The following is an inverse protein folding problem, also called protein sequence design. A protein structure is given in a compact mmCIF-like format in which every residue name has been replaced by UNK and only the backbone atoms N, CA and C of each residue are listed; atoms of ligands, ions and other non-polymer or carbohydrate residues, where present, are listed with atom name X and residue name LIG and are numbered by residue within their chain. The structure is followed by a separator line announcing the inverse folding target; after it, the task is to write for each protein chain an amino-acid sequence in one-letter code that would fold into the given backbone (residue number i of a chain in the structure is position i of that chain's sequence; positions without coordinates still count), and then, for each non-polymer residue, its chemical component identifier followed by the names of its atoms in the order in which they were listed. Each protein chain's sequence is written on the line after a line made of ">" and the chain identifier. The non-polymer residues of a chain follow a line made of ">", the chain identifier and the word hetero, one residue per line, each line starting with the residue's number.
data_IF_809273494193
#
_entry.id   IF_809273494193
#
_cell.length_a   1.000
_cell.length_b   1.000
_cell.length_c   1.000
_cell.angle_alpha   90.00
_cell.angle_beta   90.00
_cell.angle_gamma   90.00
#
_symmetry.space_group_name_H-M   'P 1'
#
loop_
_entity.id
_entity.type
_entity.pdbx_description
1 polymer ?
#
# COMPACT_ATOMS: atom_id res chain seq x y z
N UNK A 1 23.59 -25.34 -20.20
CA UNK A 1 24.13 -24.06 -19.67
C UNK A 1 22.84 -23.01 -19.66
N UNK A 2 21.53 -22.79 -19.14
CA UNK A 2 21.02 -22.22 -18.94
C UNK A 2 20.04 -22.10 -17.71
N UNK A 3 20.52 -22.09 -16.63
CA UNK A 3 19.90 -21.73 -15.42
C UNK A 3 20.96 -21.06 -14.21
N UNK A 4 21.34 -20.11 -14.73
CA UNK A 4 21.89 -18.79 -13.89
C UNK A 4 21.18 -17.00 -13.90
N UNK A 5 20.53 -16.96 -14.84
CA UNK A 5 19.79 -16.20 -15.06
C UNK A 5 18.35 -15.69 -14.28
N UNK A 6 17.88 -16.87 -13.96
CA UNK A 6 16.79 -16.50 -13.50
C UNK A 6 16.20 -15.53 -12.20
N UNK A 7 17.20 -15.96 -11.43
CA UNK A 7 17.16 -15.53 -9.43
C UNK A 7 16.86 -13.74 -9.56
N UNK A 8 17.94 -13.18 -10.80
CA UNK A 8 18.26 -12.33 -10.05
C UNK A 8 17.30 -10.95 -10.58
N UNK A 9 16.16 -11.32 -11.54
CA UNK A 9 15.10 -10.32 -12.33
C UNK A 9 14.06 -9.79 -11.44
N UNK A 10 13.28 -10.94 -10.92
CA UNK A 10 12.85 -10.61 -9.75
C UNK A 10 12.87 -9.95 -8.58
N UNK A 11 13.69 -9.87 -8.21
CA UNK A 11 14.27 -9.10 -7.12
C UNK A 11 14.24 -7.79 -7.64
N UNK A 12 15.04 -7.47 -9.08
CA UNK A 12 15.16 -6.14 -9.61
C UNK A 12 13.61 -5.62 -10.03
N UNK A 13 12.76 -6.32 -9.64
CA UNK A 13 11.20 -5.74 -10.51
C UNK A 13 10.94 -5.19 -9.23
N UNK A 14 10.70 -6.18 -8.30
CA UNK A 14 10.29 -5.81 -7.29
C UNK A 14 10.57 -4.86 -6.21
N UNK A 15 11.70 -4.01 -6.98
CA UNK A 15 12.66 -3.49 -6.11
C UNK A 15 12.22 -1.93 -7.02
N UNK A 16 12.42 -1.65 -8.27
CA UNK A 16 11.67 -1.34 -8.89
C UNK A 16 10.15 -0.31 -9.17
N UNK A 17 9.46 -1.71 -9.01
CA UNK A 17 8.01 -1.01 -8.70
C UNK A 17 7.79 -0.77 -7.61
N UNK A 18 8.27 -1.21 -5.91
CA UNK A 18 8.11 -0.77 -4.88
C UNK A 18 8.85 0.53 -5.00
N UNK A 19 9.70 1.16 -5.36
CA UNK A 19 10.40 2.29 -5.37
C UNK A 19 9.26 3.47 -6.47
N UNK A 20 8.85 2.77 -7.20
CA UNK A 20 7.77 3.79 -8.02
C UNK A 20 6.63 3.76 -7.19
N UNK A 21 6.00 2.83 -6.24
CA UNK A 21 4.95 3.01 -5.40
C UNK A 21 5.03 3.79 -4.46
N UNK A 22 6.20 4.09 -3.89
CA UNK A 22 7.41 4.53 -2.25
C UNK A 22 7.30 6.28 -3.30
N UNK A 23 7.57 6.30 -3.90
CA UNK A 23 7.47 7.92 -4.63
C UNK A 23 5.91 8.29 -4.38
N UNK A 24 5.41 7.63 -5.17
CA UNK A 24 3.99 7.53 -5.43
C UNK A 24 3.12 8.16 -3.66
N UNK A 25 3.27 7.40 -2.87
CA UNK A 25 2.96 7.17 -1.99
C UNK A 25 3.52 8.45 -1.02
N UNK A 26 4.84 8.75 -1.05
CA UNK A 26 5.71 10.21 -0.58
C UNK A 26 4.80 11.34 -1.02
N UNK A 27 4.93 11.45 -2.53
CA UNK A 27 4.13 12.60 -3.18
C UNK A 27 2.90 12.57 -2.71
N UNK A 28 1.73 12.05 -2.32
CA UNK A 28 0.57 11.65 -1.70
C UNK A 28 0.85 12.18 -0.19
N UNK A 29 1.67 11.99 0.54
CA UNK A 29 1.48 12.10 1.66
C UNK A 29 2.25 13.75 1.98
N UNK A 30 3.42 14.04 0.97
CA UNK A 30 3.26 15.34 0.98
C UNK A 30 2.45 16.10 0.78
N UNK A 31 0.87 16.39 -0.33
CA UNK A 31 -0.25 16.52 -0.20
C UNK A 31 -0.44 17.11 0.95
N UNK A 32 -0.79 15.51 1.81
CA UNK A 32 -1.93 15.42 2.87
C UNK A 32 -1.42 16.67 4.07
N UNK A 33 0.32 16.70 3.59
CA UNK A 33 1.03 17.87 4.73
C UNK A 33 0.46 18.96 4.37
N UNK A 34 0.00 20.00 3.45
CA UNK A 34 -0.18 21.00 2.83
C UNK A 34 -1.73 21.14 3.99
N UNK A 35 -2.12 20.81 4.29
CA UNK A 35 -3.42 20.55 5.41
C UNK A 35 -2.91 21.27 6.53
N UNK A 36 -1.65 21.42 6.55
CA UNK A 36 -1.08 22.11 8.29
C UNK A 36 -0.60 23.91 7.57
N UNK A 37 -1.34 23.92 6.20
CA UNK A 37 -1.34 25.63 5.94
C UNK A 37 -2.56 25.74 5.71
N UNK A 38 -3.62 25.04 4.83
CA UNK A 38 -5.05 25.29 4.33
C UNK A 38 -5.79 24.52 3.87
N UNK A 39 -6.95 24.21 3.49
CA UNK A 39 -7.66 23.42 2.66
C UNK A 39 -7.11 23.67 1.39
N UNK A 40 -7.53 24.75 0.74
CA UNK A 40 -7.29 25.72 -0.60
C UNK A 40 -5.49 25.21 -1.25
N UNK A 41 -4.39 24.87 0.19
CA UNK A 41 -3.00 24.51 -0.06
C UNK A 41 -2.93 22.76 -0.41
N UNK A 42 -3.87 21.89 0.07
CA UNK A 42 -4.05 21.05 -0.04
C UNK A 42 -4.95 20.51 -1.65
N UNK A 43 -5.42 21.34 -1.51
CA UNK A 43 -6.44 21.56 -3.30
C UNK A 43 -5.47 21.97 -4.34
N UNK A 44 -4.66 22.84 -4.16
CA UNK A 44 -3.57 23.62 -5.23
C UNK A 44 -2.92 22.16 -5.33
N UNK A 45 -2.06 21.64 -4.34
CA UNK A 45 -1.05 20.53 -4.54
C UNK A 45 -2.10 19.54 -5.05
N UNK A 46 -3.21 18.95 -5.01
CA UNK A 46 -3.82 17.88 -5.15
C UNK A 46 -4.17 18.27 -7.08
N UNK A 47 -4.15 19.48 -7.12
CA UNK A 47 -3.90 19.73 -8.86
C UNK A 47 -2.61 19.51 -9.38
N UNK A 48 -1.41 19.56 -9.05
CA UNK A 48 -0.18 19.47 -9.06
C UNK A 48 -0.10 17.73 -8.81
N UNK A 49 -0.66 16.94 -7.87
CA UNK A 49 -0.30 15.29 -7.71
C UNK A 49 -1.05 15.09 -8.95
N UNK A 50 -2.51 15.71 -9.14
CA UNK A 50 -3.57 14.76 -10.46
C UNK A 50 -2.59 15.14 -11.36
N UNK A 51 -2.35 16.37 -12.30
CA UNK A 51 -1.60 16.15 -13.40
C UNK A 51 0.02 15.45 -13.27
N UNK A 52 0.89 15.60 -12.13
CA UNK A 52 1.52 14.18 -12.43
C UNK A 52 0.90 12.87 -12.71
N UNK A 53 0.27 12.16 -11.56
CA UNK A 53 -0.02 10.65 -11.79
C UNK A 53 -1.03 10.35 -12.20
N UNK A 54 -2.45 11.40 -12.70
CA UNK A 54 -3.78 10.78 -13.37
C UNK A 54 -3.89 10.99 -14.64
N UNK A 55 -2.51 11.06 -15.92
CA UNK A 55 -2.30 11.04 -16.98
C UNK A 55 -1.92 9.61 -17.45
N UNK A 56 -2.42 8.78 -18.59
CA UNK A 56 -2.43 7.75 -18.99
C UNK A 56 -0.89 7.15 -18.95
N UNK A 57 -0.28 7.58 -18.75
CA UNK A 57 1.67 6.75 -18.96
C UNK A 57 1.28 6.50 -17.56
N UNK A 58 1.35 7.63 -16.62
CA UNK A 58 1.51 7.26 -15.35
C UNK A 58 0.71 6.45 -14.66
N UNK A 59 -0.12 6.60 -15.10
CA UNK A 59 -1.61 5.36 -14.78
C UNK A 59 -1.35 3.98 -14.82
N UNK A 60 -1.05 3.93 -15.94
CA UNK A 60 -0.59 2.52 -16.95
C UNK A 60 0.81 1.83 -15.30
N UNK A 61 1.90 2.73 -15.44
CA UNK A 61 2.99 2.56 -15.03
C UNK A 61 2.73 2.40 -13.04
N UNK A 62 1.52 3.14 -12.80
CA UNK A 62 1.38 2.87 -11.43
C UNK A 62 0.43 1.74 -11.11
N UNK A 63 -0.82 1.13 -12.10
CA UNK A 63 -0.77 -0.24 -11.92
C UNK A 63 -0.72 -1.03 -12.02
N UNK A 64 0.55 -1.42 -13.11
CA UNK A 64 1.43 -1.96 -13.22
C UNK A 64 2.43 -2.40 -12.71
N UNK A 65 3.20 -1.27 -11.67
CA UNK A 65 3.84 -1.32 -10.01
C UNK A 65 3.51 -1.81 -9.21
N UNK A 66 1.88 -1.53 -9.03
CA UNK A 66 1.25 -2.29 -8.06
C UNK A 66 1.02 -3.86 -8.41
N UNK A 67 0.85 -3.96 -9.82
CA UNK A 67 0.60 -5.63 -10.04
C UNK A 67 2.08 -6.24 -10.13
N UNK A 68 2.96 -5.78 -10.12
CA UNK A 68 4.18 -6.12 -10.30
C UNK A 68 4.75 -6.43 -9.02
N UNK A 69 5.13 -5.70 -8.05
CA UNK A 69 4.93 -5.25 -6.75
C UNK A 69 4.67 -6.32 -6.02
N UNK A 70 2.99 -6.68 -6.06
CA UNK A 70 2.15 -7.89 -5.52
C UNK A 70 3.05 -9.34 -5.91
N UNK A 71 2.64 -9.31 -7.45
CA UNK A 71 2.93 -10.67 -7.55
C UNK A 71 4.55 -11.36 -7.17
N UNK A 72 5.41 -10.36 -7.13
CA UNK A 72 7.00 -10.46 -7.10
C UNK A 72 6.55 -10.70 -5.22
N UNK A 73 6.33 -10.05 -5.00
CA UNK A 73 5.63 -10.41 -3.37
C UNK A 73 5.48 -11.73 -2.59
N UNK A 74 4.62 -12.46 -3.38
CA UNK A 74 3.95 -13.36 -3.40
C UNK A 74 5.14 -14.32 -4.16
N UNK A 75 5.47 -14.12 -5.12
CA UNK A 75 6.17 -15.29 -5.61
C UNK A 75 7.43 -15.24 -4.75
N UNK A 76 8.22 -14.29 -4.06
CA UNK A 76 8.90 -14.51 -2.52
C UNK A 76 8.37 -15.08 -1.75
N UNK A 77 7.39 -14.75 -1.33
CA UNK A 77 6.95 -15.89 -0.20
C UNK A 77 6.73 -17.30 -0.71
N UNK A 78 6.71 -17.23 -1.89
CA UNK A 78 5.70 -18.84 -2.55
C UNK A 78 7.58 -19.73 -1.94
N UNK A 79 8.35 -18.93 -3.13
CA UNK A 79 9.68 -19.46 -2.73
C UNK A 79 10.32 -19.78 -1.67
N UNK A 80 9.86 -19.47 -0.65
CA UNK A 80 10.36 -19.86 0.88
C UNK A 80 10.25 -21.53 1.31
N UNK A 81 11.25 -21.50 1.79
CA UNK A 81 11.00 -23.32 2.22
C UNK A 81 10.56 -23.04 3.59
N UNK A 82 10.49 -22.11 4.17
CA UNK A 82 10.14 -21.75 5.47
C UNK A 82 9.65 -20.40 5.33
N UNK A 83 8.57 -20.03 6.83
CA UNK A 83 8.13 -19.05 7.21
C UNK A 83 8.20 -18.35 8.46
N UNK A 84 9.82 -18.77 8.54
CA UNK A 84 10.67 -18.17 9.59
C UNK A 84 11.38 -17.27 8.99
N UNK A 85 11.04 -16.03 9.59
CA UNK A 85 11.45 -14.63 9.58
C UNK A 85 12.41 -13.78 10.38
N UNK A 86 13.29 -12.89 10.03
CA UNK A 86 13.18 -11.72 11.68
C UNK A 86 12.28 -11.50 11.67
N UNK A 87 12.67 -10.34 13.16
CA UNK A 87 10.70 -9.27 13.44
C UNK A 87 10.50 -8.41 12.38
N UNK A 88 11.49 -8.02 12.18
CA UNK A 88 10.97 -6.50 11.09
C UNK A 88 10.89 -6.91 9.80
N UNK A 89 11.22 -8.24 9.16
CA UNK A 89 11.03 -8.88 7.50
C UNK A 89 8.91 -9.03 8.15
N UNK A 90 9.25 -10.35 9.12
CA UNK A 90 7.68 -10.44 9.72
C UNK A 90 6.69 -9.48 9.70
N UNK A 91 7.05 -8.50 10.59
CA UNK A 91 6.55 -6.94 10.27
C UNK A 91 5.96 -6.45 9.29
N UNK A 92 6.99 -6.00 8.38
CA UNK A 92 7.07 -5.92 6.82
C UNK A 92 5.62 -6.49 6.20
N UNK A 93 5.64 -7.62 6.48
CA UNK A 93 4.78 -8.76 5.30
C UNK A 93 3.43 -9.00 5.92
N UNK A 94 3.24 -8.58 7.62
CA UNK A 94 1.70 -8.27 8.19
C UNK A 94 1.49 -6.75 7.81
N UNK A 95 2.23 -5.97 7.56
CA UNK A 95 1.56 -4.65 7.21
C UNK A 95 1.34 -4.52 5.79
N UNK A 96 2.14 -5.18 4.94
CA UNK A 96 1.70 -5.96 3.20
C UNK A 96 0.08 -6.35 3.54
N UNK A 97 0.19 -7.73 3.98
CA UNK A 97 -0.97 -8.31 3.87
C UNK A 97 -2.06 -7.32 5.01
N UNK A 98 -1.79 -6.06 5.67
CA UNK A 98 -2.95 -5.99 6.19
C UNK A 98 -3.45 -4.81 4.74
N UNK A 99 -2.28 -3.98 4.34
CA UNK A 99 -2.59 -2.85 3.39
C UNK A 99 -4.37 -2.91 2.17
N UNK A 100 -4.45 -4.52 1.89
CA UNK A 100 -5.77 -4.55 0.73
C UNK A 100 -6.75 -4.90 1.51
N UNK A 101 -6.93 -4.92 3.16
CA UNK A 101 -7.81 -4.76 4.00
C UNK A 101 -8.66 -3.22 4.11
N UNK A 102 -7.48 -2.45 4.23
CA UNK A 102 -7.28 -0.78 4.53
C UNK A 102 -7.77 0.10 3.38
N UNK A 103 -7.34 0.08 2.61
CA UNK A 103 -7.22 0.60 1.57
C UNK A 103 -8.55 0.73 0.00
N UNK A 104 -8.96 -0.08 0.01
CA UNK A 104 -9.87 -0.14 -0.76
C UNK A 104 -10.99 0.67 -0.50
N UNK A 105 -11.64 0.33 -0.34
CA UNK A 105 -12.62 2.00 0.15
C UNK A 105 -12.43 3.29 -0.41
N UNK A 106 -11.23 3.72 -0.13
CA UNK A 106 -10.19 4.92 -0.49
C UNK A 106 -9.99 5.34 -1.93
N UNK A 107 -9.26 4.12 -2.42
CA UNK A 107 -9.13 4.13 -3.90
C UNK A 107 -10.57 3.75 -4.34
N UNK A 108 -11.55 3.18 -4.50
CA UNK A 108 -12.95 3.43 -4.93
C UNK A 108 -13.37 4.88 -4.57
N UNK A 109 -13.53 5.27 -3.66
CA UNK A 109 -14.33 6.42 -3.20
C UNK A 109 -13.54 7.83 -3.71
N UNK A 110 -12.37 7.40 -4.21
CA UNK A 110 -11.67 8.77 -4.86
C UNK A 110 -12.12 8.37 -6.26
N UNK A 111 -10.31 7.32 -7.09
CA UNK A 111 -10.43 7.24 -7.96
C UNK A 111 -11.76 6.63 -8.98
N UNK A 112 -12.16 5.48 -8.38
CA UNK A 112 -13.80 4.77 -8.93
C UNK A 112 -14.57 5.79 -8.71
N UNK A 113 -14.79 6.65 -7.73
CA UNK A 113 -16.34 7.54 -8.02
C UNK A 113 -15.86 8.31 -8.92
N UNK A 114 -14.69 9.02 -9.39
CA UNK A 114 -14.40 9.87 -10.51
C UNK A 114 -14.54 9.37 -11.45
N UNK A 115 -13.81 8.28 -12.22
CA UNK A 115 -14.15 7.43 -13.45
C UNK A 115 -15.31 6.90 -13.39
N UNK A 116 -16.33 6.67 -12.79
CA UNK A 116 -17.71 5.45 -12.84
C UNK A 116 -18.61 6.82 -12.72
N UNK A 117 -18.78 7.59 -11.75
CA UNK A 117 -19.87 8.75 -11.66
C UNK A 117 -19.26 10.01 -11.84
N UNK A 118 -18.65 10.12 -12.59
CA UNK A 118 -17.76 11.49 -12.72
C UNK A 118 -17.91 12.71 -11.34
N UNK A 119 -17.61 12.01 -10.01
CA UNK A 119 -17.57 12.43 -8.71
C UNK A 119 -16.42 13.56 -8.94
N UNK A 120 -16.48 14.64 -8.41
CA UNK A 120 -15.50 15.74 -7.78
C UNK A 120 -14.49 15.39 -6.67
N UNK A 121 -13.35 14.24 -6.74
CA UNK A 121 -12.89 13.86 -5.74
C UNK A 121 -11.73 14.65 -4.76
N UNK A 122 -12.30 15.81 -5.03
CA UNK A 122 -11.77 16.87 -3.84
C UNK A 122 -11.10 16.64 -2.62
N UNK A 123 -9.91 17.26 -2.11
CA UNK A 123 -9.99 17.02 -0.45
C UNK A 123 -11.08 17.40 0.52
N UNK A 124 -11.68 19.02 0.22
CA UNK A 124 -13.11 18.61 0.40
C UNK A 124 -14.46 17.43 0.63
N UNK A 125 -14.33 16.74 -0.59
CA UNK A 125 -15.34 16.12 -0.70
C UNK A 125 -14.91 14.65 0.11
N UNK A 126 -13.47 14.41 0.01
CA UNK A 126 -13.16 12.92 0.62
C UNK A 126 -13.22 13.51 2.14
N UNK A 127 -11.94 14.42 2.56
CA UNK A 127 -12.51 14.92 4.04
C UNK A 127 -13.62 14.82 4.52
N UNK A 128 -14.53 15.47 4.06
CA UNK A 128 -16.03 15.33 4.73
C UNK A 128 -16.54 14.21 4.68
N UNK A 129 -16.14 12.93 3.57
CA UNK A 129 -17.15 12.17 3.85
C UNK A 129 -16.23 11.07 5.07
N UNK A 130 -14.66 11.07 5.04
CA UNK A 130 -14.16 10.07 5.91
C UNK A 130 -14.30 10.84 7.40
N UNK A 131 -14.29 12.41 7.89
CA UNK A 131 -14.35 12.91 9.09
C UNK A 131 -15.96 13.16 9.67
N UNK A 132 -16.71 13.71 8.74
CA UNK A 132 -18.03 14.45 8.55
C UNK A 132 -19.03 13.11 8.85
N UNK A 133 -19.23 12.13 7.80
CA UNK A 133 -20.12 11.41 7.70
C UNK A 133 -19.80 10.19 8.16
N UNK A 134 -18.39 9.44 8.14
CA UNK A 134 -18.07 7.98 7.97
C UNK A 134 -16.97 8.04 9.46
N UNK A 135 -17.03 9.05 10.49
CA UNK A 135 -15.48 9.31 11.29
C UNK A 135 -14.79 7.81 11.62
N UNK A 136 -15.34 6.54 11.82
CA UNK A 136 -14.92 5.06 11.62
C UNK A 136 -13.94 5.21 10.66
N UNK A 137 -13.80 5.41 9.35
CA UNK A 137 -12.84 5.73 8.25
C UNK A 137 -11.59 6.37 8.63
N UNK A 138 -11.72 7.54 9.53
CA UNK A 138 -10.29 8.26 10.11
C UNK A 138 -9.72 7.22 10.67
N UNK A 139 -10.01 6.18 11.11
CA UNK A 139 -9.09 5.39 12.09
C UNK A 139 -8.52 4.21 10.88
N UNK A 140 -8.95 4.06 10.48
CA UNK A 140 -9.48 2.97 9.39
C UNK A 140 -8.01 3.48 8.47
N UNK A 141 -7.89 4.92 8.01
CA UNK A 141 -7.19 5.25 6.96
C UNK A 141 -6.18 5.63 7.52
N UNK A 142 -6.13 6.27 9.16
CA UNK A 142 -4.63 6.44 9.92
C UNK A 142 -3.57 5.26 9.96
N UNK A 143 -4.65 3.93 10.09
CA UNK A 143 -3.79 2.98 10.46
C UNK A 143 -3.74 2.63 9.25
N UNK A 144 -4.34 2.80 7.61
CA UNK A 144 -3.23 2.47 6.11
C UNK A 144 -1.99 3.02 5.81
N UNK A 145 -2.55 4.82 6.60
CA UNK A 145 -1.52 5.67 6.29
C UNK A 145 0.02 5.07 7.19
N UNK A 146 -0.14 4.43 8.30
CA UNK A 146 0.72 4.24 9.16
C UNK A 146 1.54 2.89 8.44
N UNK A 147 0.43 2.08 7.96
CA UNK A 147 0.98 0.67 7.25
C UNK A 147 1.36 0.59 6.13
N UNK A 148 0.87 1.29 4.95
CA UNK A 148 1.88 1.50 3.93
C UNK A 148 3.13 2.44 3.76
N UNK A 149 3.28 3.38 4.25
CA UNK A 149 4.22 4.37 5.06
C UNK A 149 5.12 3.21 5.72
N UNK A 150 5.38 2.62 6.96
CA UNK A 150 6.25 1.98 7.70
C UNK A 150 6.36 0.42 6.69
N UNK A 151 5.49 -0.18 5.64
CA UNK A 151 5.84 -1.18 5.04
C UNK A 151 7.27 -0.51 3.92
N UNK A 152 6.79 0.51 3.19
CA UNK A 152 8.10 1.11 2.49
C UNK A 152 9.64 1.50 3.15
N UNK A 153 9.06 2.38 4.27
CA UNK A 153 10.30 2.57 5.62
C UNK A 153 11.15 1.07 5.49
N UNK A 154 10.41 0.60 6.03
CA UNK A 154 11.43 -1.07 6.37
C UNK A 154 11.70 -1.82 5.20
N UNK A 155 11.17 -1.50 4.04
CA UNK A 155 11.33 -2.01 2.82
C UNK A 155 13.16 -1.30 2.10
N UNK A 156 12.62 -0.17 2.38
CA UNK A 156 14.02 0.89 1.98
C UNK A 156 15.33 0.53 2.88
N UNK A 157 14.90 0.66 3.91
CA UNK A 157 15.69 0.41 4.98
C UNK A 157 16.68 -0.83 4.85
N UNK A 158 15.55 -2.42 4.55
CA UNK A 158 16.67 -3.25 4.43
C UNK A 158 17.40 -3.23 3.17
N UNK A 159 17.09 -2.50 1.99
CA UNK A 159 17.27 -2.42 0.55
C UNK A 159 19.00 -1.68 0.86
N UNK A 160 18.90 -0.29 1.27
CA UNK A 160 19.74 0.55 2.03
C UNK A 160 20.73 -0.20 2.45
N UNK A 161 20.76 -0.50 3.69
CA UNK A 161 21.43 -0.51 5.02
C UNK A 161 22.93 -1.19 4.45
N UNK A 162 22.82 -1.75 3.28
CA UNK A 162 24.28 -2.53 2.64
C UNK A 162 25.04 -1.41 2.11
N UNK A 163 24.74 0.12 1.75
CA UNK A 163 24.96 1.12 1.22
C UNK A 163 25.93 2.01 2.05
N UNK A 164 27.19 2.00 1.57
CA UNK A 164 28.08 2.39 2.42
C UNK A 164 27.71 4.12 2.95
N UNK A 165 27.05 5.12 2.26
CA UNK A 165 26.45 6.38 2.31
C UNK A 165 24.96 6.37 2.93
N UNK A 166 24.73 4.91 3.26
CA UNK A 166 23.33 4.92 4.32
C UNK A 166 23.63 5.69 5.72
N UNK A 167 24.51 4.94 5.75
CA UNK A 167 25.15 4.76 7.13
C UNK A 167 25.07 6.08 7.76
N UNK A 168 25.80 7.54 6.93
CA UNK A 168 25.33 8.49 7.49
C UNK A 168 24.40 9.33 7.47
N UNK A 169 23.21 9.03 6.01
CA UNK A 169 22.57 9.19 5.95
C UNK A 169 20.89 9.10 6.46
N UNK A 170 21.62 7.87 7.35
CA UNK A 170 20.18 7.26 8.37
C UNK A 170 19.43 7.93 9.23
N UNK A 171 19.96 8.67 9.66
CA UNK A 171 19.61 9.79 11.20
C UNK A 171 18.24 10.95 10.46
N UNK A 172 18.64 11.61 9.24
CA UNK A 172 17.75 12.01 8.32
C UNK A 172 16.62 11.37 7.66
N UNK A 173 16.80 10.25 7.11
CA UNK A 173 16.15 9.66 7.12
C UNK A 173 15.26 8.97 7.82
N UNK A 174 15.10 9.15 8.84
CA UNK A 174 14.48 8.26 9.68
C UNK A 174 13.85 9.64 9.97
N UNK A 175 14.44 10.94 10.55
CA UNK A 175 13.92 11.82 10.78
C UNK A 175 12.77 12.46 9.80
N UNK A 176 12.79 12.36 8.46
CA UNK A 176 11.56 12.02 7.56
C UNK A 176 11.02 11.52 7.42
N UNK A 177 10.93 9.56 7.76
CA UNK A 177 10.13 8.66 8.16
C UNK A 177 9.31 8.80 9.29
N UNK A 178 9.36 9.63 10.44
CA UNK A 178 8.97 10.30 11.29
C UNK A 178 8.31 11.29 10.89
N UNK A 179 8.54 12.10 10.39
CA UNK A 179 7.93 13.60 10.23
C UNK A 179 6.80 13.88 9.25
N UNK A 180 7.11 13.22 8.00
CA UNK A 180 6.18 12.99 7.00
C UNK A 180 4.83 12.41 7.13
N UNK A 181 4.42 11.55 7.97
CA UNK A 181 3.25 10.66 7.86
C UNK A 181 2.50 11.87 9.53
N UNK A 182 3.61 12.17 10.18
CA UNK A 182 2.97 13.18 11.34
C UNK A 182 2.81 14.36 10.59
N UNK A 183 3.14 15.07 9.57
CA UNK A 183 2.45 16.28 8.92
C UNK A 183 0.86 16.04 8.58
N UNK A 184 1.76 14.68 7.58
CA UNK A 184 0.03 14.31 6.32
C UNK A 184 -1.28 13.93 7.43
N UNK A 185 -0.67 13.64 8.75
CA UNK A 185 -1.97 13.38 10.17
C UNK A 185 -2.56 14.41 9.87
N UNK A 186 -1.48 15.19 10.90
CA UNK A 186 -1.85 16.84 11.49
C UNK A 186 -2.47 17.78 10.41
N UNK A 187 -2.01 17.65 8.83
CA UNK A 187 -3.32 18.25 7.87
C UNK A 187 -3.98 17.69 7.70
N UNK A 188 -4.25 16.69 7.55
CA UNK A 188 -5.89 15.81 7.78
C UNK A 188 -6.78 16.25 8.58
N UNK A 189 -6.29 16.26 9.82
CA UNK A 189 -6.96 16.38 11.07
C UNK A 189 -7.19 17.42 11.36
N UNK A 190 -6.52 18.74 11.09
CA UNK A 190 -6.86 20.59 11.52
C UNK A 190 -7.84 20.71 9.95
N UNK A 191 -7.82 20.25 8.61
CA UNK A 191 -8.72 20.15 7.89
C UNK A 191 -10.11 19.73 8.54
N UNK A 192 -9.91 18.47 8.69
CA UNK A 192 -10.68 17.66 8.89
C UNK A 192 -11.66 18.41 10.34
N UNK A 193 -11.19 19.01 11.53
CA UNK A 193 -11.68 19.88 12.25
C UNK A 193 -12.65 20.78 11.56
N UNK A 194 -11.68 21.57 10.59
CA UNK A 194 -12.40 22.99 9.96
C UNK A 194 -13.70 22.67 9.67
N UNK A 195 -13.40 21.70 8.53
CA UNK A 195 -14.98 21.27 7.55
C UNK A 195 -15.92 21.25 8.57
N UNK A 196 -15.67 20.22 9.67
CA UNK A 196 -16.77 20.24 10.75
C UNK A 196 -17.51 21.52 11.05
N UNK A 197 -16.56 22.14 11.74
CA UNK A 197 -17.17 23.27 11.93
C UNK A 197 -18.27 24.14 11.01
N UNK A 198 -17.45 24.36 9.18
CA UNK A 198 -18.18 24.89 8.76
C UNK A 198 -19.72 24.10 7.92
N UNK A 199 -19.32 22.87 8.55
CA UNK A 199 -20.64 21.49 7.64
C UNK A 199 -21.81 22.06 8.92
N UNK A 200 -21.62 23.14 9.69
CA UNK A 200 -22.80 23.12 11.01
C UNK A 200 -23.53 24.21 10.52
N UNK A 201 -22.66 25.33 9.60
CA UNK A 201 -24.00 26.06 8.74
C UNK A 201 -24.76 25.37 7.44
N UNK A 202 -25.50 25.48 7.18
CA UNK A 202 -26.65 24.53 6.41
C UNK A 202 -26.15 25.45 4.97
N UNK A 203 -26.17 26.62 4.36
CA UNK A 203 -26.03 27.07 3.23
C UNK A 203 -24.65 26.59 2.79
N UNK A 204 -23.63 27.05 3.44
CA UNK A 204 -22.04 26.23 3.34
C UNK A 204 -22.48 25.03 2.97
N UNK A 205 -23.02 23.77 3.70
CA UNK A 205 -23.36 22.45 3.19
C UNK A 205 -23.67 22.20 1.98
N UNK A 206 -24.65 23.40 1.74
CA UNK A 206 -25.56 22.84 0.65
C UNK A 206 -24.21 22.99 -1.05
N UNK A 207 -23.47 24.04 -0.73
CA UNK A 207 -22.52 24.76 -1.85
C UNK A 207 -21.78 23.53 -1.91
N UNK A 208 -21.19 22.90 -0.54
CA UNK A 208 -20.07 22.67 -0.82
C UNK A 208 -20.64 20.91 -1.23
N UNK A 209 -21.84 20.35 -1.14
CA UNK A 209 -22.58 19.66 -1.59
C UNK A 209 -22.71 19.47 -3.19
N UNK A 210 -23.01 20.63 -3.74
CA UNK A 210 -22.99 21.00 -5.02
C UNK A 210 -21.42 20.76 -5.43
N UNK A 211 -20.59 21.09 -4.76
CA UNK A 211 -19.18 20.87 -5.62
C UNK A 211 -18.61 19.54 -5.28
N UNK A 212 -19.67 18.60 -5.44
CA UNK A 212 -19.00 17.22 -5.13
C UNK A 212 -19.13 16.68 -6.54
N UNK A 213 -20.44 16.81 -7.29
CA UNK A 213 -21.10 16.36 -8.47
C UNK A 213 -21.30 15.27 -8.57
N UNK A 214 -22.00 14.64 -6.81
CA UNK A 214 -22.49 13.44 -6.94
C UNK A 214 -23.51 12.42 -7.53
N UNK A 215 -24.49 14.26 -7.76
CA UNK A 215 -25.97 14.00 -8.50
C UNK A 215 -27.07 12.79 -7.64
N UNK A 216 -27.75 12.22 -8.13
CA UNK A 216 -28.83 11.63 -7.59
C UNK A 216 -27.95 10.03 -7.79
N UNK A 217 -27.07 9.83 -8.17
CA UNK A 217 -26.25 8.71 -7.83
C UNK A 217 -25.66 7.86 -6.95
N UNK A 218 -26.10 9.04 -5.15
CA UNK A 218 -25.20 8.40 -4.11
C UNK A 218 -25.25 7.02 -3.60
N UNK A 219 -26.52 6.51 -4.19
CA UNK A 219 -27.01 5.40 -3.21
C UNK A 219 -26.00 4.01 -4.25
N UNK A 220 -26.09 4.35 -6.09
CA UNK A 220 -25.25 3.65 -6.26
C UNK A 220 -23.95 3.64 -6.61
N UNK A 221 -23.06 5.02 -5.67
CA UNK A 221 -21.80 5.11 -5.71
C UNK A 221 -21.58 4.34 -4.30
N UNK A 222 -22.34 4.41 -3.08
CA UNK A 222 -21.97 3.48 -2.14
C UNK A 222 -22.43 2.02 -2.08
N UNK A 223 -22.89 1.75 -2.85
CA UNK A 223 -23.15 0.42 -3.73
C UNK A 223 -21.95 -0.26 -4.28
N UNK A 224 -21.46 0.64 -5.08
CA UNK A 224 -20.01 0.40 -5.95
C UNK A 224 -18.95 0.02 -4.95
N UNK A 225 -18.88 1.03 -4.18
CA UNK A 225 -17.27 1.12 -3.07
C UNK A 225 -17.56 -0.11 -2.28
N UNK A 226 -18.56 0.05 -1.47
CA UNK A 226 -19.11 -1.03 -0.17
C UNK A 226 -18.79 -2.37 -1.15
N UNK A 227 -19.67 -2.76 -2.09
CA UNK A 227 -19.60 -3.77 -2.55
C UNK A 227 -18.29 -4.50 -3.44
N UNK A 228 -17.73 -3.26 -4.00
CA UNK A 228 -16.61 -3.63 -4.77
C UNK A 228 -15.36 -3.96 -3.66
N UNK A 229 -15.51 -3.30 -2.33
CA UNK A 229 -14.40 -3.67 -0.88
C UNK A 229 -14.50 -4.98 -1.15
N UNK A 230 -15.68 -5.42 -0.93
CA UNK A 230 -16.03 -6.60 -0.22
C UNK A 230 -15.40 -7.78 -1.13
N UNK A 231 -15.58 -7.66 -2.54
CA UNK A 231 -14.80 -8.61 -3.30
C UNK A 231 -13.47 -8.37 -3.90
N UNK A 232 -12.81 -7.72 -3.43
CA UNK A 232 -11.75 -7.32 -2.57
C UNK A 232 -10.64 -8.01 -1.95
N UNK A 233 -11.61 -7.82 -0.38
CA UNK A 233 -11.05 -8.23 0.43
C UNK A 233 -11.48 -9.95 0.43
N UNK A 234 -12.55 -10.48 -0.44
CA UNK A 234 -12.70 -12.04 -0.50
C UNK A 234 -11.91 -12.10 -1.27
N UNK A 235 -11.42 -11.79 -2.67
CA UNK A 235 -10.15 -11.87 -3.38
C UNK A 235 -9.36 -12.13 -2.64
N UNK A 236 -8.70 -11.10 -1.48
CA UNK A 236 -6.77 -11.02 -1.31
C UNK A 236 -6.97 -12.51 -0.19
N UNK A 237 -8.28 -12.47 0.87
CA UNK A 237 -8.49 -13.49 1.45
C UNK A 237 -8.16 -15.38 0.56
N UNK A 238 -8.77 -15.58 -0.29
CA UNK A 238 -8.75 -16.51 -1.13
C UNK A 238 -7.46 -16.53 -1.55
N UNK A 239 -6.70 -15.55 -2.35
CA UNK A 239 -4.99 -15.43 -2.74
C UNK A 239 -3.97 -15.75 -1.88
N UNK A 240 -4.76 -15.38 -0.43
CA UNK A 240 -3.39 -15.68 0.82
C UNK A 240 -3.66 -17.24 0.98
N UNK A 241 -5.08 -17.42 1.27
CA UNK A 241 -5.51 -19.27 1.62
C UNK A 241 -4.59 -20.00 0.78
N UNK A 242 -5.13 -19.61 -0.62
CA UNK A 242 -4.08 -20.45 -1.91
C UNK A 242 -2.94 -20.81 -1.68
N UNK A 243 -2.24 -19.21 -1.77
CA UNK A 243 -1.15 -19.75 -1.43
C UNK A 243 -0.53 -20.17 -0.20
N UNK A 244 -0.99 -20.48 0.70
CA UNK A 244 -0.75 -21.34 1.95
C UNK A 244 -0.84 -22.51 1.90
N UNK A 245 -1.86 -22.48 1.56
CA UNK A 245 -2.16 -23.95 0.94
C UNK A 245 -1.17 -24.70 0.01
N UNK A 246 -1.18 -24.42 -1.17
CA UNK A 246 -0.10 -24.43 -2.32
C UNK A 246 1.53 -25.06 -1.27
N UNK A 247 1.59 -23.76 -0.66
CA UNK A 247 2.83 -23.71 -0.01
C UNK A 247 3.12 -25.00 0.98
N UNK A 248 1.96 -24.90 1.51
CA UNK A 248 2.10 -26.82 2.46
C UNK A 248 1.83 -28.15 1.58
N UNK A 249 1.13 -28.09 0.52
CA UNK A 249 1.24 -28.96 -0.09
C UNK A 249 2.20 -29.39 -1.35
N UNK A 250 2.71 -28.46 -1.28
CA UNK A 250 4.29 -28.60 -2.38
C UNK A 250 5.77 -29.17 -0.84
N UNK A 251 5.31 -28.67 0.30
CA UNK A 251 6.02 -29.11 1.35
C UNK A 251 6.14 -30.67 1.51
N UNK A 252 4.68 -31.07 1.39
CA UNK A 252 4.90 -32.32 1.84
C UNK A 252 5.07 -32.89 0.47
N UNK A 253 5.18 -32.67 -0.86
CA UNK A 253 5.26 -33.16 -1.72
C UNK A 253 7.22 -33.52 -1.78
N UNK A 254 7.47 -32.45 -1.07
CA UNK A 254 8.96 -32.09 -1.19
C UNK A 254 9.57 -33.49 -0.15
N UNK A 255 8.69 -33.38 0.85
CA UNK A 255 9.52 -34.60 1.97
C UNK A 255 9.04 -35.91 1.31
N UNK A 256 8.29 -36.18 0.68
CA UNK A 256 8.12 -37.56 -0.17
C UNK A 256 9.16 -37.95 -1.23
N UNK A 257 10.47 -36.68 -1.71
CA UNK A 257 11.30 -37.24 -2.64
C UNK A 257 12.04 -37.20 -1.86
N UNK A 258 13.27 -38.24 -2.97
CA UNK A 258 15.05 -38.68 -2.76
C UNK A 258 15.70 -37.58 -1.82
N UNK A 259 15.85 -37.79 -0.60
CA UNK A 259 16.48 -37.04 0.15
C UNK A 259 18.32 -37.47 -0.23
N UNK A 260 18.82 -36.31 -0.14
CA UNK A 260 20.38 -36.78 -0.43
C UNK A 260 21.01 -36.69 0.64
N UNK A 261 21.59 -37.99 1.08
CA UNK A 261 22.43 -38.21 2.30
C UNK A 261 24.30 -37.44 1.59
N UNK A 262 24.33 -36.55 2.52
CA UNK A 262 25.81 -35.86 2.70
C UNK A 262 26.39 -36.69 3.45
N UNK A 263 27.61 -37.46 3.48
CA UNK A 263 28.42 -37.89 4.45
C UNK A 263 29.71 -37.19 4.51
N UNK A 264 30.15 -36.91 5.62
CA UNK A 264 31.01 -35.86 6.42
C UNK A 264 32.27 -37.15 6.44
N UNK A 265 33.43 -36.51 6.36
CA UNK A 265 34.89 -37.30 7.16
C UNK A 265 35.11 -37.71 8.24
N UNK A 266 34.13 -36.90 9.46
CA UNK A 266 34.17 -37.62 10.87
C UNK A 266 33.17 -39.13 10.71
N UNK A 267 32.28 -39.68 9.87
CA UNK A 267 31.24 -40.35 9.46
C UNK A 267 30.01 -40.03 9.62
N UNK A 268 29.59 -38.65 10.20
CA UNK A 268 28.27 -38.12 10.36
C UNK A 268 27.81 -38.12 8.72
N UNK A 269 26.49 -38.63 8.89
CA UNK A 269 25.58 -38.73 7.47
C UNK A 269 24.42 -37.34 8.12
N UNK A 270 24.15 -36.62 7.24
CA UNK A 270 22.91 -35.77 7.04
C UNK A 270 21.60 -35.76 5.69
N UNK A 271 20.96 -36.09 5.82
CA UNK A 271 20.18 -36.21 4.87
C UNK A 271 19.31 -35.20 4.63
N UNK A 272 19.98 -34.06 3.49
CA UNK A 272 19.12 -33.14 3.20
C UNK A 272 18.17 -33.03 1.97
N UNK A 273 17.41 -32.03 1.86
CA UNK A 273 16.40 -32.56 0.46
C UNK A 273 17.30 -31.46 -0.28
N UNK A 274 16.82 -32.36 -1.47
CA UNK A 274 17.75 -31.75 -3.09
C UNK A 274 17.82 -30.16 -2.74
N UNK A 275 18.92 -29.55 -3.29
CA UNK A 275 18.48 -27.96 -3.11
C UNK A 275 17.40 -27.95 -4.57
N UNK A 276 16.87 -26.34 -4.40
CA UNK A 276 16.24 -26.12 -5.62
C UNK A 276 16.83 -25.26 -6.84
#
# INVERSE_FOLDING_TARGET
>A
MVLGMGKGWARKIRLASGLFLFVFVTTHFLNHSLGNISLDAMEAGREVFIAVWRNWPMTILLYGAMLLHVLMALWAIWQRRTLRMSAPEAFQVLLAAAIPFLLPAHILATRGAHEIFGVNDSYLYEITAIWVWLPQNTWILTAALLAVWSHGCIGLHQWLRLRQWYARARIWLFFAAILLPGLALSGFAGVGKQIALWFRDEAWREDAFASFRIGDNQKALVDFVYGTMDYVIAGTIVVVVLLLIGRWLRGLWARRGARITISYPDGMQTAVEPGL
#
